data_IF_517104171346
#
_entry.id   IF_517104171346
#
_cell.length_a   1.000
_cell.length_b   1.000
_cell.length_c   1.000
_cell.angle_alpha   90.00
_cell.angle_beta   90.00
_cell.angle_gamma   90.00
#
_symmetry.space_group_name_H-M   'P 1'
#
loop_
_entity.id
_entity.type
_entity.pdbx_description
1 polymer ?
#
# COMPACT_ATOMS: atom_id res chain seq x y z
N UNK A 1 22.20 30.93 -23.55
CA UNK A 1 21.45 29.59 -24.29
C UNK A 1 20.41 29.41 -23.00
N UNK A 2 19.18 29.11 -23.09
CA UNK A 2 17.79 28.78 -22.77
C UNK A 2 17.85 27.22 -22.54
N UNK A 3 18.34 26.87 -21.41
CA UNK A 3 17.86 25.44 -21.13
C UNK A 3 16.50 25.24 -20.59
N UNK A 4 15.77 24.43 -21.09
CA UNK A 4 14.42 24.19 -20.87
C UNK A 4 14.81 22.64 -19.57
N UNK A 5 14.05 23.28 -18.62
CA UNK A 5 14.37 22.11 -17.46
C UNK A 5 12.81 21.54 -17.70
N UNK A 6 12.89 19.84 -17.69
CA UNK A 6 11.78 19.61 -17.48
C UNK A 6 11.09 19.61 -16.12
N UNK A 7 10.14 20.17 -15.83
CA UNK A 7 9.34 19.78 -14.61
C UNK A 7 9.61 18.46 -13.70
N UNK A 8 9.73 18.63 -12.61
CA UNK A 8 9.40 17.40 -11.73
C UNK A 8 8.02 16.33 -11.78
N UNK A 9 8.04 15.47 -12.00
CA UNK A 9 7.21 14.69 -11.74
C UNK A 9 6.79 13.62 -10.77
N UNK A 10 6.18 13.44 -9.85
CA UNK A 10 6.60 12.85 -8.63
C UNK A 10 4.86 11.72 -8.79
N UNK A 11 4.29 11.21 -10.09
CA UNK A 11 3.27 10.70 -10.30
C UNK A 11 1.89 11.30 -9.76
N UNK A 12 0.73 10.10 -10.04
CA UNK A 12 -0.50 10.67 -9.21
C UNK A 12 -0.78 9.87 -7.64
N UNK A 13 -1.43 10.77 -7.20
CA UNK A 13 -1.91 10.08 -5.85
C UNK A 13 -2.13 8.17 -6.40
N UNK A 14 -2.34 7.65 -5.37
CA UNK A 14 -2.88 6.41 -5.45
C UNK A 14 -3.65 5.99 -3.84
N UNK A 15 -4.23 5.03 -3.57
CA UNK A 15 -4.24 4.12 -2.48
C UNK A 15 -4.20 2.96 -2.67
N UNK A 16 -3.45 2.37 -1.20
CA UNK A 16 -3.20 1.16 -1.43
C UNK A 16 -3.26 0.65 0.13
N UNK A 17 -4.37 -0.46 -0.22
CA UNK A 17 -4.87 -0.84 0.92
C UNK A 17 -4.56 -2.59 1.16
N UNK A 18 -3.82 -3.05 2.48
CA UNK A 18 -2.87 -4.11 2.52
C UNK A 18 -3.27 -4.56 4.04
N UNK A 19 -3.16 -6.10 4.00
CA UNK A 19 -3.44 -6.59 5.57
C UNK A 19 -2.44 -6.45 6.44
N UNK A 20 -3.00 -6.76 7.57
CA UNK A 20 -1.57 -6.45 8.99
C UNK A 20 -0.93 -7.33 8.53
N UNK A 21 -0.97 -8.63 8.23
CA UNK A 21 0.10 -9.55 8.09
C UNK A 21 0.43 -9.63 6.39
N UNK A 22 0.51 -8.76 6.17
CA UNK A 22 0.88 -8.74 4.31
C UNK A 22 2.02 -8.27 4.27
N UNK A 23 2.86 -8.25 2.96
CA UNK A 23 4.11 -8.33 2.86
C UNK A 23 4.72 -6.95 2.89
N UNK A 24 5.70 -6.53 3.23
CA UNK A 24 6.54 -4.99 2.75
C UNK A 24 6.33 -5.06 1.45
N UNK A 25 6.14 -3.73 1.15
CA UNK A 25 5.06 -3.19 0.02
C UNK A 25 6.21 -2.05 -0.39
N UNK A 26 6.91 -1.99 -1.53
CA UNK A 26 7.51 -0.56 -1.91
C UNK A 26 6.62 0.49 -2.46
N UNK A 27 5.93 1.07 -2.04
CA UNK A 27 4.89 2.57 -2.16
C UNK A 27 5.68 3.26 -3.58
N UNK A 28 6.75 3.30 -4.18
CA UNK A 28 6.90 3.41 -5.57
C UNK A 28 6.14 3.06 -6.63
N UNK A 29 6.17 1.67 -6.29
CA UNK A 29 5.48 1.02 -7.55
C UNK A 29 4.10 1.10 -7.44
N UNK A 30 3.09 1.77 -6.01
CA UNK A 30 1.91 1.78 -6.33
C UNK A 30 1.24 3.45 -6.91
N UNK A 31 2.13 4.27 -6.77
CA UNK A 31 2.51 5.62 -7.78
C UNK A 31 1.80 5.35 -9.04
N UNK A 32 0.74 6.10 -9.35
CA UNK A 32 0.43 6.16 -10.48
C UNK A 32 0.96 6.94 -11.39
N UNK A 33 1.23 6.73 -12.86
CA UNK A 33 2.04 7.50 -13.99
C UNK A 33 3.23 6.77 -14.09
N UNK A 34 4.11 8.14 -14.57
CA UNK A 34 5.68 7.82 -14.50
C UNK A 34 6.18 9.08 -13.41
N UNK A 35 6.45 7.96 -12.35
CA UNK A 35 6.89 9.43 -11.82
C UNK A 35 8.70 9.07 -11.42
N UNK A 36 9.17 10.31 -11.26
CA UNK A 36 10.51 10.67 -11.46
C UNK A 36 11.27 9.77 -9.86
N UNK A 37 12.33 9.41 -10.22
CA UNK A 37 13.08 8.63 -9.33
C UNK A 37 13.99 9.67 -8.96
N UNK A 38 14.06 8.89 -7.40
CA UNK A 38 14.98 10.13 -6.58
C UNK A 38 14.65 11.04 -5.79
N UNK A 39 13.05 11.23 -5.31
CA UNK A 39 12.07 12.02 -4.25
C UNK A 39 12.30 11.44 -3.20
N UNK A 40 12.05 11.90 -2.05
CA UNK A 40 11.86 11.66 -0.95
C UNK A 40 10.41 11.18 -0.35
N UNK A 41 10.26 9.58 0.47
CA UNK A 41 9.56 9.85 1.21
C UNK A 41 9.38 10.16 2.75
N UNK A 42 7.76 10.60 3.13
CA UNK A 42 7.26 11.20 4.08
C UNK A 42 6.47 10.01 4.88
N UNK A 43 6.11 9.61 6.21
CA UNK A 43 5.14 8.78 6.79
C UNK A 43 3.67 9.61 7.19
N UNK A 44 3.06 9.85 7.59
CA UNK A 44 1.58 10.14 8.42
C UNK A 44 1.98 11.39 9.31
N UNK A 45 2.95 10.57 10.06
CA UNK A 45 3.51 11.47 11.00
C UNK A 45 4.89 12.42 10.72
N UNK A 46 5.33 12.48 9.34
CA UNK A 46 5.99 13.56 8.95
C UNK A 46 7.87 13.36 9.16
N UNK A 47 7.87 12.51 9.42
CA UNK A 47 9.16 11.65 9.66
C UNK A 47 9.25 11.33 8.11
N UNK A 48 11.14 11.51 7.77
CA UNK A 48 11.93 10.56 6.47
C UNK A 48 11.09 9.49 6.81
N UNK A 49 10.49 8.77 5.15
CA UNK A 49 10.25 6.82 5.38
C UNK A 49 11.45 6.25 4.28
N UNK A 50 11.58 5.00 4.31
CA UNK A 50 12.53 4.56 3.34
C UNK A 50 11.72 4.18 1.67
N UNK A 51 10.16 4.57 1.71
CA UNK A 51 9.96 4.21 0.81
C UNK A 51 9.20 2.80 0.63
N UNK A 52 9.14 1.78 1.37
CA UNK A 52 9.11 0.36 1.82
C UNK A 52 8.21 0.03 3.08
N UNK A 53 6.83 0.31 2.78
CA UNK A 53 5.66 0.33 3.89
C UNK A 53 5.57 -1.17 4.52
N UNK A 54 5.83 -1.31 5.52
CA UNK A 54 5.92 -2.40 6.22
C UNK A 54 4.39 -2.52 7.27
N UNK A 55 3.38 -3.40 6.47
CA UNK A 55 1.89 -3.25 7.61
C UNK A 55 2.05 -3.68 8.80
N UNK A 56 3.16 -4.59 9.06
CA UNK A 56 3.58 -4.71 10.53
C UNK A 56 4.13 -3.76 11.84
N UNK A 57 4.70 -2.77 10.91
CA UNK A 57 5.69 -1.70 11.79
C UNK A 57 4.86 -0.53 11.36
N UNK A 58 4.69 -0.56 10.08
CA UNK A 58 4.43 1.40 9.69
C UNK A 58 3.21 2.04 9.99
N UNK A 59 3.05 2.63 10.64
CA UNK A 59 1.46 3.24 10.71
C UNK A 59 0.15 3.29 9.52
N UNK A 60 -0.76 2.84 9.49
CA UNK A 60 -1.64 3.53 8.25
C UNK A 60 -2.04 4.65 8.21
N UNK A 61 -1.73 5.43 7.14
CA UNK A 61 -2.25 6.79 6.76
C UNK A 61 -2.06 7.10 5.33
N UNK A 62 -1.28 8.30 5.13
CA UNK A 62 -0.81 9.37 4.05
C UNK A 62 0.53 9.48 3.75
N UNK A 63 1.25 8.40 3.37
CA UNK A 63 3.04 8.66 2.60
C UNK A 63 2.80 9.79 1.54
N UNK A 64 3.49 10.80 1.77
CA UNK A 64 4.29 11.96 0.39
C UNK A 64 4.77 10.97 0.18
N UNK A 65 4.93 11.11 -1.33
CA UNK A 65 6.53 11.12 -2.60
C UNK A 65 6.53 12.84 -2.96
N UNK A 66 7.48 13.13 -2.58
CA UNK A 66 8.34 14.42 -2.79
C UNK A 66 9.44 14.46 -4.03
N UNK A 67 9.49 14.97 -5.11
CA UNK A 67 10.40 14.99 -6.11
C UNK A 67 10.71 16.31 -6.08
N UNK A 68 11.81 16.67 -5.50
CA UNK A 68 12.55 18.30 -5.63
C UNK A 68 12.72 18.90 -7.06
N UNK A 69 11.84 20.15 -7.32
CA UNK A 69 12.25 20.95 -8.51
C UNK A 69 13.89 21.02 -8.30
N UNK A 70 14.33 21.06 -9.46
CA UNK A 70 15.73 21.64 -9.79
C UNK A 70 15.41 23.40 -10.01
N UNK A 71 16.65 24.10 -10.43
CA UNK A 71 16.67 25.51 -10.66
C UNK A 71 14.95 25.85 -10.87
N UNK A 72 14.52 27.14 -10.32
CA UNK A 72 13.05 27.52 -11.22
C UNK A 72 11.76 26.69 -11.46
N UNK A 73 12.20 25.41 -10.89
CA UNK A 73 10.75 24.52 -10.92
C UNK A 73 10.36 24.22 -9.29
N UNK A 74 9.14 24.64 -8.95
CA UNK A 74 8.32 23.70 -7.75
C UNK A 74 8.79 22.51 -7.91
N UNK A 75 8.32 22.25 -6.51
CA UNK A 75 8.39 20.25 -6.24
C UNK A 75 7.15 19.69 -6.59
N UNK A 76 7.25 18.43 -7.25
CA UNK A 76 6.03 17.83 -7.35
C UNK A 76 5.71 16.73 -6.29
N UNK A 77 4.81 16.59 -5.86
CA UNK A 77 4.30 15.82 -4.87
C UNK A 77 3.06 14.97 -5.32
N UNK A 78 3.37 13.35 -4.92
CA UNK A 78 1.90 12.16 -4.74
C UNK A 78 1.75 11.95 -3.62
N UNK A 79 0.90 11.62 -3.26
CA UNK A 79 0.28 11.00 -1.58
C UNK A 79 -0.14 9.72 -2.34
N UNK A 80 0.46 8.62 -1.56
CA UNK A 80 -0.35 7.35 -1.25
C UNK A 80 -0.92 7.39 -0.03
N UNK A 81 -2.40 6.97 0.19
CA UNK A 81 -2.97 6.64 1.42
C UNK A 81 -3.19 5.24 1.47
N UNK A 82 -2.14 4.69 2.36
CA UNK A 82 -2.27 3.45 2.63
C UNK A 82 -3.11 3.01 4.34
N UNK A 83 -4.30 2.07 3.71
CA UNK A 83 -4.97 1.81 4.54
C UNK A 83 -4.96 0.13 5.22
N UNK A 84 -4.47 -0.19 6.43
CA UNK A 84 -3.83 -1.20 6.88
C UNK A 84 -5.54 -1.84 7.13
N UNK A 85 -5.70 -3.12 6.68
CA UNK A 85 -6.73 -3.86 7.76
C UNK A 85 -6.12 -5.10 8.31
N UNK A 86 -7.03 -5.17 9.22
CA UNK A 86 -6.62 -6.43 9.99
C UNK A 86 -6.73 -7.39 9.42
N UNK A 87 -5.83 -8.18 9.63
CA UNK A 87 -5.84 -9.53 9.03
C UNK A 87 -7.09 -10.10 9.17
N UNK A 88 -8.41 -10.34 8.15
CA UNK A 88 -9.57 -11.39 8.84
C UNK A 88 -8.50 -12.66 9.37
N UNK A 89 -8.71 -13.07 10.80
CA UNK A 89 -8.45 -14.13 11.52
C UNK A 89 -9.77 -15.00 10.87
N UNK A 90 -9.90 -16.21 9.30
CA UNK A 90 -10.30 -16.63 9.38
C UNK A 90 -10.15 -17.85 10.20
N UNK A 91 -10.45 -17.83 11.18
CA UNK A 91 -10.25 -18.09 12.60
C UNK A 91 -9.72 -19.64 12.44
N UNK A 92 -8.22 -19.88 12.91
CA UNK A 92 -8.01 -21.83 12.35
C UNK A 92 -8.68 -21.93 10.91
N UNK A 93 -7.70 -22.73 10.11
CA UNK A 93 -8.14 -23.98 9.43
C UNK A 93 -9.09 -24.88 9.67
N UNK A 94 -10.46 -24.84 10.42
CA UNK A 94 -11.14 -25.91 10.41
C UNK A 94 -10.65 -26.74 9.60
N UNK A 95 -9.17 -27.67 10.32
CA UNK A 95 -9.72 -28.92 9.38
C UNK A 95 -10.98 -29.76 10.02
N UNK A 96 -11.35 -29.70 9.66
CA UNK A 96 -12.39 -30.47 9.41
C UNK A 96 -12.32 -32.21 9.24
N UNK A 97 -11.53 -32.59 10.01
CA UNK A 97 -11.03 -34.41 9.90
C UNK A 97 -12.32 -34.51 9.97
N UNK A 98 -13.13 -35.00 8.39
CA UNK A 98 -14.34 -36.18 8.22
C UNK A 98 -13.32 -37.21 8.93
N UNK A 99 -13.89 -37.81 9.50
CA UNK A 99 -13.89 -39.20 10.18
C UNK A 99 -14.72 -40.06 8.77
N UNK A 100 -14.21 -40.83 7.56
CA UNK A 100 -15.07 -41.76 6.47
C UNK A 100 -16.52 -42.13 7.06
N UNK A 101 -16.83 -42.52 8.06
CA UNK A 101 -17.94 -43.18 8.68
C UNK A 101 -19.37 -42.40 9.02
N UNK A 102 -19.07 -40.84 8.97
CA UNK A 102 -20.55 -40.34 9.47
C UNK A 102 -21.38 -40.02 7.98
N UNK A 103 -22.75 -40.08 8.25
CA UNK A 103 -24.02 -41.16 7.27
C UNK A 103 -24.14 -39.21 6.74
N UNK A 104 -24.74 -39.37 5.47
CA UNK A 104 -25.24 -38.02 4.92
C UNK A 104 -26.36 -37.89 5.32
N UNK A 105 -26.47 -36.40 6.23
CA UNK A 105 -27.67 -35.89 6.79
C UNK A 105 -27.62 -34.65 5.34
N UNK A 106 -28.73 -34.87 4.87
CA UNK A 106 -29.33 -33.85 4.09
C UNK A 106 -29.41 -32.28 4.42
N UNK A 107 -29.38 -31.20 3.27
CA UNK A 107 -29.30 -29.87 3.95
C UNK A 107 -31.12 -28.88 4.05
N UNK A 108 -31.52 -30.09 3.06
CA UNK A 108 -32.96 -29.41 2.93
C UNK A 108 -34.40 -29.19 4.03
N UNK A 109 -33.43 -29.70 5.78
CA UNK A 109 -34.76 -29.47 6.57
C UNK A 109 -34.68 -28.21 7.16
N UNK A 110 -35.04 -26.79 6.25
CA UNK A 110 -34.90 -25.89 7.10
C UNK A 110 -36.37 -24.79 6.42
N UNK A 111 -36.91 -26.22 5.84
CA UNK A 111 -38.58 -25.09 5.81
C UNK A 111 -39.86 -25.91 6.56
#
# INVERSE_FOLDING_TARGET
TVSLVTPPDAGSDAVLDLCSDGAATALFGALGGSPDAGGTWTDPNGNAHGGTFDPASDPAGNYSYVVAGGLNCADAQATITVNVSPAVNAGLDGVLAVCDDAAPTGLFAQL
#
